data_IF_858518352197
#
_entry.id   IF_858518352197
#
_cell.length_a   1.000
_cell.length_b   1.000
_cell.length_c   1.000
_cell.angle_alpha   90.00
_cell.angle_beta   90.00
_cell.angle_gamma   90.00
#
_symmetry.space_group_name_H-M   'P 1'
#
loop_
_entity.id
_entity.type
_entity.pdbx_description
1 polymer ?
#
# COMPACT_ATOMS: atom_id res chain seq x y z
N UNK A 1 -16.02 71.89 -68.02
CA UNK A 1 -16.79 73.50 -67.34
C UNK A 1 -15.80 74.20 -67.82
N UNK A 2 -15.88 75.26 -69.67
CA UNK A 2 -15.01 75.95 -70.37
C UNK A 2 -14.81 77.00 -69.74
N UNK A 3 -13.34 77.65 -69.77
CA UNK A 3 -13.11 79.04 -70.11
C UNK A 3 -13.82 79.70 -71.26
N UNK A 4 -15.05 79.92 -71.34
CA UNK A 4 -15.53 80.67 -72.72
C UNK A 4 -15.33 82.07 -72.13
N UNK A 5 -14.73 83.27 -73.57
CA UNK A 5 -13.92 83.99 -73.43
C UNK A 5 -13.66 85.26 -73.37
N UNK A 6 -12.58 85.45 -72.81
CA UNK A 6 -12.22 87.14 -72.81
C UNK A 6 -11.83 87.79 -73.99
N UNK A 7 -12.99 88.81 -75.03
CA UNK A 7 -12.67 88.83 -75.96
C UNK A 7 -14.07 90.10 -76.08
N UNK A 8 -13.86 91.31 -75.59
CA UNK A 8 -14.86 92.84 -75.96
C UNK A 8 -13.86 93.67 -75.94
N UNK A 9 -13.57 94.21 -77.67
CA UNK A 9 -12.33 95.11 -77.16
C UNK A 9 -13.09 96.59 -77.22
N UNK A 10 -12.94 96.41 -75.31
CA UNK A 10 -13.26 97.78 -74.90
C UNK A 10 -12.86 98.86 -75.24
N UNK A 11 -12.99 99.70 -76.26
CA UNK A 11 -12.16 101.26 -77.00
C UNK A 11 -11.75 101.38 -75.95
N UNK A 12 -10.51 101.84 -75.35
CA UNK A 12 -9.68 102.80 -74.40
C UNK A 12 -10.64 103.79 -73.78
N UNK A 13 -10.43 104.10 -73.07
CA UNK A 13 -10.77 104.91 -72.49
C UNK A 13 -9.89 105.98 -71.90
N UNK A 14 -8.66 106.29 -73.36
CA UNK A 14 -7.99 107.02 -73.54
C UNK A 14 -8.73 108.61 -73.31
N UNK A 15 -8.64 108.61 -71.90
CA UNK A 15 -9.07 110.14 -71.54
C UNK A 15 -8.08 110.83 -70.88
N UNK A 16 -7.02 111.82 -71.70
CA UNK A 16 -5.71 111.00 -72.08
C UNK A 16 -4.76 111.05 -70.89
N UNK A 17 -5.01 111.88 -69.60
CA UNK A 17 -4.10 112.55 -69.26
C UNK A 17 -3.65 113.61 -70.13
N UNK A 18 -3.00 113.66 -71.47
CA UNK A 18 -2.93 114.03 -72.62
C UNK A 18 -4.30 115.67 -72.71
N UNK A 19 -5.19 115.59 -72.08
CA UNK A 19 -6.41 116.24 -72.30
C UNK A 19 -6.29 117.59 -71.23
N UNK A 20 -5.80 116.80 -69.85
CA UNK A 20 -5.29 117.21 -69.08
C UNK A 20 -3.97 118.39 -69.12
N UNK A 21 -2.97 117.74 -69.75
CA UNK A 21 -1.34 118.19 -69.61
C UNK A 21 -2.01 119.67 -70.78
N UNK A 22 -3.02 118.67 -71.83
CA UNK A 22 -2.86 120.11 -73.22
C UNK A 22 -3.48 121.50 -71.95
N UNK A 23 -4.92 120.90 -71.15
CA UNK A 23 -4.97 122.29 -70.84
C UNK A 23 -4.11 122.67 -69.53
N UNK A 24 -3.41 121.86 -69.08
CA UNK A 24 -1.92 122.73 -68.35
C UNK A 24 -1.07 123.52 -69.31
N UNK A 25 -0.50 122.92 -70.49
CA UNK A 25 0.32 123.45 -71.20
C UNK A 25 -0.30 124.66 -72.05
N UNK A 26 -1.50 124.92 -71.98
CA UNK A 26 -2.62 126.31 -72.26
C UNK A 26 -2.30 127.18 -71.49
N UNK A 27 -2.11 127.08 -70.22
CA UNK A 27 -1.84 127.98 -68.90
C UNK A 27 -0.41 128.29 -68.62
N UNK A 28 0.45 127.54 -69.09
CA UNK A 28 1.66 127.56 -68.63
C UNK A 28 2.13 128.51 -70.03
N UNK A 29 1.87 128.29 -71.32
CA UNK A 29 1.87 129.48 -72.31
C UNK A 29 1.35 130.50 -72.28
N UNK A 30 0.32 131.03 -71.10
CA UNK A 30 -0.23 132.45 -70.92
C UNK A 30 0.30 133.52 -70.71
N UNK A 31 -0.14 134.40 -70.72
CA UNK A 31 0.79 135.78 -70.56
C UNK A 31 0.70 136.25 -69.51
N UNK A 32 1.63 136.33 -68.52
CA UNK A 32 1.18 136.83 -66.95
C UNK A 32 1.35 138.44 -66.94
N UNK A 33 0.23 139.01 -66.18
CA UNK A 33 0.57 139.97 -66.07
C UNK A 33 1.16 140.51 -64.95
N UNK A 34 2.15 141.28 -65.09
CA UNK A 34 2.98 141.82 -63.55
C UNK A 34 2.22 142.66 -62.27
N UNK A 35 2.18 142.56 -61.38
CA UNK A 35 1.88 143.61 -60.32
C UNK A 35 0.24 143.38 -60.13
N UNK A 36 -0.20 142.42 -60.80
CA UNK A 36 -1.95 142.32 -61.05
C UNK A 36 -2.40 140.63 -60.33
N UNK A 37 -1.36 139.67 -60.81
CA UNK A 37 -1.57 138.59 -60.59
C UNK A 37 -2.21 137.77 -61.56
N UNK A 38 -2.64 138.64 -62.56
CA UNK A 38 -3.77 137.46 -63.62
C UNK A 38 -2.77 136.98 -64.19
N UNK A 39 -3.35 135.82 -65.47
CA UNK A 39 -3.14 135.44 -66.39
C UNK A 39 -3.88 135.66 -67.40
N UNK A 40 -3.48 135.83 -68.55
CA UNK A 40 -4.27 135.93 -69.58
C UNK A 40 -3.84 134.69 -70.39
N UNK A 41 -4.89 134.29 -71.21
CA UNK A 41 -5.08 133.21 -71.78
C UNK A 41 -6.15 133.08 -73.52
N UNK A 42 -5.71 132.10 -73.74
CA UNK A 42 -6.85 132.19 -75.14
C UNK A 42 -8.18 131.77 -74.60
N UNK A 43 -8.91 131.95 -74.56
CA UNK A 43 -10.58 131.97 -73.97
C UNK A 43 -11.11 131.29 -74.63
N UNK A 44 -11.22 131.07 -76.34
CA UNK A 44 -11.81 129.62 -77.17
C UNK A 44 -10.86 128.46 -77.01
N UNK A 45 -9.68 128.25 -76.93
CA UNK A 45 -8.97 126.96 -76.55
C UNK A 45 -9.14 126.53 -75.44
N UNK A 46 -8.86 127.50 -74.08
CA UNK A 46 -8.99 127.16 -73.20
C UNK A 46 -10.52 126.54 -72.78
N UNK A 47 -11.53 127.49 -73.11
CA UNK A 47 -12.92 126.54 -72.61
C UNK A 47 -13.13 125.10 -73.32
N UNK A 48 -12.80 125.20 -74.82
CA UNK A 48 -12.74 123.92 -75.68
C UNK A 48 -11.77 122.99 -74.75
N UNK A 49 -11.01 122.77 -74.64
CA UNK A 49 -10.20 121.98 -73.81
C UNK A 49 -10.52 121.50 -72.22
N UNK A 50 -11.32 122.45 -71.29
CA UNK A 50 -11.87 122.74 -70.68
C UNK A 50 -13.68 121.70 -70.67
N UNK A 51 -14.36 121.87 -71.75
CA UNK A 51 -15.41 121.37 -72.12
C UNK A 51 -15.01 119.90 -72.31
N UNK A 52 -14.19 119.82 -73.27
CA UNK A 52 -13.59 118.53 -73.53
C UNK A 52 -13.61 117.03 -72.63
N UNK A 53 -12.87 117.79 -71.61
CA UNK A 53 -13.03 117.77 -69.56
C UNK A 53 -14.04 116.71 -69.26
N UNK A 54 -14.19 118.55 -69.04
CA UNK A 54 -16.14 118.21 -68.56
C UNK A 54 -17.11 117.25 -69.56
N UNK A 55 -17.06 117.37 -70.71
CA UNK A 55 -17.90 116.18 -70.96
C UNK A 55 -17.20 114.60 -70.91
N UNK A 56 -16.44 114.50 -70.81
CA UNK A 56 -15.84 112.80 -71.25
C UNK A 56 -15.47 112.68 -69.57
N UNK A 57 -14.69 113.10 -68.68
CA UNK A 57 -14.50 112.59 -67.20
C UNK A 57 -15.32 111.98 -66.71
N UNK A 58 -16.86 112.46 -66.40
CA UNK A 58 -17.81 112.28 -65.50
C UNK A 58 -18.27 110.59 -65.78
N UNK A 59 -18.34 110.41 -67.14
CA UNK A 59 -18.87 109.06 -67.24
C UNK A 59 -17.50 107.87 -66.92
N UNK A 60 -16.54 108.39 -67.53
CA UNK A 60 -15.39 107.50 -66.59
C UNK A 60 -15.16 107.39 -65.64
N UNK A 61 -15.36 108.32 -64.98
CA UNK A 61 -15.43 108.09 -63.39
C UNK A 61 -16.51 107.48 -62.74
N UNK A 62 -17.84 107.59 -63.59
CA UNK A 62 -18.73 106.86 -62.98
C UNK A 62 -18.51 104.84 -63.66
N UNK A 63 -17.79 104.78 -64.90
CA UNK A 63 -17.48 103.85 -65.15
C UNK A 63 -16.49 102.80 -63.78
N UNK A 64 -15.47 103.81 -64.06
CA UNK A 64 -14.54 103.18 -62.63
C UNK A 64 -15.21 102.91 -61.46
N UNK A 65 -15.61 103.74 -60.92
CA UNK A 65 -17.54 103.41 -59.48
C UNK A 65 -18.19 102.23 -59.98
N UNK A 66 -18.21 101.62 -61.24
CA UNK A 66 -19.36 101.08 -61.62
C UNK A 66 -18.81 99.49 -61.48
N UNK A 67 -17.15 99.43 -62.54
CA UNK A 67 -16.11 98.44 -61.78
C UNK A 67 -16.16 98.12 -60.58
N UNK A 68 -15.36 99.04 -59.59
CA UNK A 68 -15.21 98.56 -57.87
C UNK A 68 -16.42 98.12 -57.73
N UNK A 69 -17.44 98.84 -57.87
CA UNK A 69 -19.04 98.09 -57.22
C UNK A 69 -19.02 96.72 -58.22
N UNK A 70 -18.94 96.35 -59.26
CA UNK A 70 -18.84 94.95 -60.09
C UNK A 70 -18.18 93.98 -59.12
N UNK A 71 -16.68 94.83 -58.73
CA UNK A 71 -15.49 94.07 -58.85
C UNK A 71 -15.97 93.47 -57.28
N UNK A 72 -16.25 94.44 -55.86
CA UNK A 72 -16.54 94.22 -54.62
C UNK A 72 -18.01 93.03 -54.79
N UNK A 73 -18.71 93.36 -55.49
CA UNK A 73 -19.91 92.07 -55.88
C UNK A 73 -19.44 90.51 -56.15
N UNK A 74 -18.59 90.71 -56.92
CA UNK A 74 -17.89 89.28 -57.76
C UNK A 74 -17.40 88.92 -56.44
N UNK A 75 -16.67 89.70 -55.47
CA UNK A 75 -15.79 89.20 -54.84
C UNK A 75 -16.90 88.61 -53.35
N UNK A 76 -17.42 89.79 -53.09
CA UNK A 76 -18.98 89.33 -52.39
C UNK A 76 -19.61 87.49 -52.20
N UNK A 77 -19.72 87.45 -53.97
CA UNK A 77 -20.49 86.28 -54.46
C UNK A 77 -19.78 85.14 -54.47
N UNK A 78 -18.33 85.60 -55.17
CA UNK A 78 -17.21 84.10 -54.35
C UNK A 78 -17.38 83.74 -52.74
N UNK A 79 -17.21 84.80 -52.39
CA UNK A 79 -17.03 84.07 -50.99
C UNK A 79 -18.20 83.38 -50.33
N UNK A 80 -19.31 83.67 -51.06
CA UNK A 80 -20.19 82.96 -50.29
C UNK A 80 -20.44 81.97 -50.39
N UNK A 81 -19.94 81.60 -52.40
CA UNK A 81 -19.73 80.18 -53.28
C UNK A 81 -18.90 79.38 -52.44
N UNK A 82 -17.83 80.03 -51.98
CA UNK A 82 -17.00 79.17 -50.97
C UNK A 82 -17.21 78.63 -50.04
N UNK A 83 -18.26 79.55 -49.31
CA UNK A 83 -18.43 79.20 -47.99
C UNK A 83 -19.39 77.89 -47.93
N UNK A 84 -20.19 78.53 -48.65
CA UNK A 84 -21.35 77.05 -48.96
C UNK A 84 -20.50 76.00 -49.71
N UNK A 85 -20.05 75.94 -50.39
CA UNK A 85 -19.03 74.86 -50.91
C UNK A 85 -18.24 73.97 -49.44
N UNK A 86 -17.96 74.98 -48.79
CA UNK A 86 -17.26 74.57 -47.40
C UNK A 86 -17.94 73.62 -46.36
N UNK A 87 -19.35 74.39 -46.61
CA UNK A 87 -20.32 74.41 -45.50
C UNK A 87 -21.40 72.91 -46.14
N UNK A 88 -21.52 72.22 -47.43
CA UNK A 88 -21.75 71.04 -48.25
C UNK A 88 -20.37 70.13 -48.36
N UNK A 89 -19.55 70.04 -48.41
CA UNK A 89 -18.78 69.57 -47.67
C UNK A 89 -18.33 68.53 -46.69
N UNK A 90 -18.53 70.09 -45.63
CA UNK A 90 -18.82 69.66 -44.21
C UNK A 90 -19.91 68.40 -43.92
N UNK A 91 -20.83 68.62 -44.74
CA UNK A 91 -22.75 68.09 -44.25
C UNK A 91 -22.02 66.73 -45.16
N UNK A 92 -21.47 66.51 -45.79
CA UNK A 92 -21.02 65.02 -46.94
C UNK A 92 -20.18 64.31 -45.70
N UNK A 93 -19.36 65.13 -45.40
CA UNK A 93 -18.56 64.62 -44.75
C UNK A 93 -19.20 63.80 -43.02
N UNK A 94 -19.38 64.52 -42.48
CA UNK A 94 -20.69 64.44 -41.23
C UNK A 94 -21.61 62.90 -41.68
N UNK A 95 -21.95 62.94 -42.91
CA UNK A 95 -23.00 62.22 -43.28
C UNK A 95 -22.01 60.43 -43.11
N UNK A 96 -21.26 60.66 -44.10
CA UNK A 96 -20.23 59.23 -44.30
C UNK A 96 -19.79 59.07 -43.04
N UNK A 97 -19.06 59.74 -42.03
CA UNK A 97 -18.82 59.50 -41.01
C UNK A 97 -19.74 58.97 -40.28
N UNK A 98 -20.97 58.93 -39.42
CA UNK A 98 -21.99 58.98 -39.92
C UNK A 98 -22.67 57.19 -39.63
N UNK A 99 -22.75 57.02 -41.06
CA UNK A 99 -22.53 55.99 -42.01
C UNK A 99 -21.63 54.69 -41.74
N UNK A 100 -20.06 55.62 -41.63
CA UNK A 100 -19.31 54.43 -41.74
C UNK A 100 -19.25 54.38 -39.66
N UNK A 101 -19.51 54.89 -38.91
CA UNK A 101 -19.51 54.35 -37.55
C UNK A 101 -21.10 53.51 -37.58
N UNK A 102 -21.67 53.53 -38.12
CA UNK A 102 -23.22 52.77 -37.73
C UNK A 102 -23.04 51.34 -38.46
N UNK A 103 -22.33 51.44 -39.59
CA UNK A 103 -21.67 49.98 -39.99
C UNK A 103 -20.45 49.77 -39.57
N UNK A 104 -19.69 50.26 -38.78
CA UNK A 104 -18.87 49.46 -38.01
C UNK A 104 -19.09 48.67 -36.37
N UNK A 105 -20.32 49.89 -35.89
CA UNK A 105 -21.11 49.27 -34.92
C UNK A 105 -21.81 47.87 -35.04
N UNK A 106 -22.21 48.04 -36.36
CA UNK A 106 -23.08 46.59 -36.86
C UNK A 106 -22.52 45.40 -36.80
N UNK A 107 -20.81 45.52 -37.50
CA UNK A 107 -19.80 44.55 -37.63
C UNK A 107 -19.60 44.09 -36.18
N UNK A 108 -19.05 45.17 -35.57
CA UNK A 108 -18.66 44.48 -34.24
C UNK A 108 -20.02 44.15 -33.32
N UNK A 109 -21.08 44.13 -32.94
CA UNK A 109 -22.21 43.50 -32.76
C UNK A 109 -22.50 42.45 -33.22
N UNK A 110 -21.94 42.04 -34.75
CA UNK A 110 -21.84 40.57 -35.02
C UNK A 110 -20.95 39.96 -35.03
N UNK A 111 -19.73 40.42 -34.86
CA UNK A 111 -18.37 39.88 -34.43
C UNK A 111 -18.50 39.36 -32.22
N UNK A 112 -19.24 39.84 -31.84
CA UNK A 112 -19.69 40.23 -30.61
C UNK A 112 -20.92 38.78 -30.05
N UNK A 113 -21.87 38.83 -31.19
CA UNK A 113 -22.49 37.52 -30.86
C UNK A 113 -22.20 36.25 -31.45
N UNK A 114 -21.34 36.44 -32.83
CA UNK A 114 -20.33 35.17 -32.81
C UNK A 114 -19.62 34.74 -32.16
N UNK A 115 -19.16 35.51 -31.36
CA UNK A 115 -17.86 34.87 -30.30
C UNK A 115 -18.55 34.83 -28.93
N UNK A 116 -19.91 35.33 -28.70
CA UNK A 116 -20.69 34.35 -27.98
C UNK A 116 -21.09 33.28 -28.18
N UNK A 117 -21.93 32.90 -29.12
CA UNK A 117 -22.43 31.76 -29.66
C UNK A 117 -21.27 30.64 -29.48
N UNK A 118 -20.04 31.17 -30.46
CA UNK A 118 -18.96 30.10 -30.02
C UNK A 118 -18.64 29.63 -28.88
N UNK A 119 -18.41 30.62 -28.25
CA UNK A 119 -18.09 30.49 -26.31
C UNK A 119 -19.25 29.50 -25.84
N UNK A 120 -20.80 29.67 -26.46
CA UNK A 120 -21.62 28.82 -25.63
C UNK A 120 -21.85 27.15 -26.15
N UNK A 121 -21.26 27.00 -27.47
CA UNK A 121 -20.64 26.08 -28.10
C UNK A 121 -19.82 25.50 -27.40
N UNK A 122 -18.72 26.15 -26.97
CA UNK A 122 -17.48 25.49 -26.80
C UNK A 122 -17.80 24.73 -25.54
N UNK A 123 -18.51 25.77 -24.22
CA UNK A 123 -18.94 25.52 -22.88
C UNK A 123 -19.74 24.66 -22.90
N UNK A 124 -20.90 23.93 -24.06
CA UNK A 124 -21.56 22.97 -23.55
C UNK A 124 -20.69 21.62 -24.36
N UNK A 125 -20.48 21.88 -25.55
CA UNK A 125 -18.90 20.85 -25.59
C UNK A 125 -18.27 20.20 -24.56
N UNK A 126 -17.50 21.45 -23.80
CA UNK A 126 -16.53 20.69 -22.42
C UNK A 126 -17.51 20.56 -21.21
N UNK A 127 -18.92 20.76 -20.76
CA UNK A 127 -19.31 20.07 -20.21
C UNK A 127 -20.08 18.53 -20.91
N UNK A 128 -20.67 18.65 -21.54
CA UNK A 128 -20.82 17.15 -21.94
C UNK A 128 -19.46 15.79 -22.42
N UNK A 129 -18.53 16.48 -22.67
CA UNK A 129 -17.50 15.34 -22.25
C UNK A 129 -16.71 15.40 -20.99
N UNK A 130 -16.93 16.26 -19.74
CA UNK A 130 -17.25 15.57 -18.34
C UNK A 130 -17.74 15.30 -18.21
N UNK A 131 -19.33 15.01 -18.10
CA UNK A 131 -19.99 14.29 -17.88
C UNK A 131 -19.96 12.62 -18.34
N UNK A 132 -19.55 12.80 -20.19
CA UNK A 132 -19.35 11.27 -20.25
C UNK A 132 -18.17 10.55 -19.82
N UNK A 133 -16.95 11.27 -19.27
CA UNK A 133 -15.60 11.34 -18.58
C UNK A 133 -16.06 11.02 -17.60
N UNK A 134 -16.82 11.34 -16.50
CA UNK A 134 -17.36 11.60 -14.95
C UNK A 134 -18.56 9.79 -15.54
N UNK A 135 -19.18 9.86 -15.74
CA UNK A 135 -20.25 8.18 -16.35
C UNK A 135 -19.02 7.07 -16.29
N UNK A 136 -17.90 7.36 -17.46
CA UNK A 136 -17.24 6.66 -17.94
C UNK A 136 -16.49 5.77 -16.41
N UNK A 137 -16.28 6.96 -15.59
CA UNK A 137 -15.25 6.69 -14.41
C UNK A 137 -16.48 5.91 -13.20
N UNK A 138 -17.39 6.48 -13.16
CA UNK A 138 -18.09 6.29 -12.47
C UNK A 138 -18.48 4.54 -12.31
N UNK A 139 -18.80 4.28 -13.67
CA UNK A 139 -18.80 3.31 -14.55
C UNK A 139 -17.54 1.85 -14.11
N UNK A 140 -16.31 2.71 -14.30
CA UNK A 140 -15.32 1.73 -13.75
C UNK A 140 -15.23 1.52 -12.49
N UNK A 141 -15.38 2.87 -11.94
CA UNK A 141 -15.53 2.75 -10.33
C UNK A 141 -16.67 1.25 -9.47
N UNK A 142 -17.67 1.72 -10.46
CA UNK A 142 -19.04 0.01 -9.44
C UNK A 142 -18.07 -1.11 -10.31
N UNK A 143 -17.37 -1.17 -11.59
CA UNK A 143 -16.96 -2.13 -11.95
C UNK A 143 -15.60 -3.00 -11.20
N UNK A 144 -15.00 -2.19 -10.66
CA UNK A 144 -13.50 -2.64 -9.68
C UNK A 144 -14.12 -2.89 -8.16
N UNK A 145 -15.18 -2.13 -7.79
CA UNK A 145 -15.78 -2.53 -6.33
C UNK A 145 -16.42 -3.84 -6.95
N UNK A 146 -17.30 -3.81 -7.61
CA UNK A 146 -18.02 -5.40 -7.82
C UNK A 146 -16.77 -6.33 -7.83
N UNK A 147 -15.77 -6.41 -8.36
CA UNK A 147 -14.34 -7.03 -9.47
C UNK A 147 -13.64 -7.27 -7.12
N UNK A 148 -13.55 -6.64 -6.66
CA UNK A 148 -12.92 -7.21 -5.07
C UNK A 148 -13.94 -7.28 -4.52
N UNK A 149 -15.42 -6.92 -4.54
CA UNK A 149 -16.49 -7.40 -3.55
C UNK A 149 -16.57 -8.76 -4.15
N UNK A 150 -16.35 -9.35 -4.99
CA UNK A 150 -16.19 -10.68 -5.82
C UNK A 150 -15.20 -11.52 -5.13
N UNK A 151 -14.05 -10.69 -5.73
CA UNK A 151 -12.94 -11.44 -5.22
C UNK A 151 -12.62 -11.52 -3.65
N UNK A 152 -13.08 -10.66 -2.94
CA UNK A 152 -12.97 -10.33 -1.10
C UNK A 152 -14.06 -12.62 -0.95
N UNK A 153 -15.32 -12.11 -1.58
CA UNK A 153 -16.25 -13.43 -1.30
C UNK A 153 -15.60 -14.78 -1.86
N UNK A 154 -14.68 -15.20 -2.91
CA UNK A 154 -14.07 -15.91 -3.05
C UNK A 154 -13.00 -16.38 -2.35
N UNK A 155 -12.39 -15.52 -1.90
CA UNK A 155 -11.06 -15.37 -0.88
C UNK A 155 -11.38 -15.97 0.51
N UNK A 156 -12.72 -15.75 0.86
CA UNK A 156 -13.22 -15.70 2.37
C UNK A 156 -13.96 -17.36 2.05
N UNK A 157 -14.25 -17.91 1.26
CA UNK A 157 -15.07 -18.96 0.74
C UNK A 157 -13.33 -20.27 0.63
N UNK A 158 -12.16 -19.53 -0.02
CA UNK A 158 -11.49 -20.50 -0.28
C UNK A 158 -10.43 -20.83 1.32
N UNK A 159 -10.82 -19.65 1.90
CA UNK A 159 -9.69 -19.40 3.40
C UNK A 159 -10.94 -20.65 4.21
N UNK A 160 -12.12 -20.63 4.17
CA UNK A 160 -13.07 -21.07 4.83
C UNK A 160 -12.96 -22.72 4.50
N UNK A 161 -12.90 -23.31 3.60
CA UNK A 161 -12.73 -24.52 2.48
C UNK A 161 -11.54 -25.26 2.96
N UNK A 162 -10.18 -24.57 3.05
CA UNK A 162 -9.02 -24.44 3.71
C UNK A 162 -9.21 -25.12 5.17
N UNK A 163 -9.96 -24.63 6.14
CA UNK A 163 -9.75 -23.97 7.13
C UNK A 163 -10.64 -25.43 7.78
N UNK A 164 -11.51 -25.57 6.53
CA UNK A 164 -12.53 -27.00 7.19
C UNK A 164 -11.88 -27.94 6.75
N UNK A 165 -10.98 -27.55 5.87
CA UNK A 165 -10.06 -29.55 5.38
C UNK A 165 -8.76 -29.62 6.21
N UNK A 166 -8.28 -28.38 6.84
CA UNK A 166 -7.62 -29.22 7.83
C UNK A 166 -7.74 -29.71 9.17
N UNK A 167 -8.84 -28.91 9.33
CA UNK A 167 -9.47 -29.61 10.77
C UNK A 167 -10.32 -31.04 10.65
N UNK A 168 -10.64 -31.17 9.75
CA UNK A 168 -10.83 -32.70 9.35
C UNK A 168 -9.50 -33.64 8.77
N UNK A 169 -8.28 -33.37 8.42
CA UNK A 169 -7.42 -33.83 8.55
C UNK A 169 -6.88 -33.75 9.84
N UNK A 170 -6.85 -33.11 11.01
CA UNK A 170 -5.84 -33.39 12.30
C UNK A 170 -7.54 -33.76 12.86
N UNK A 171 -8.59 -34.09 12.73
CA UNK A 171 -10.03 -35.07 13.21
C UNK A 171 -9.62 -36.42 12.94
N UNK A 172 -9.13 -36.70 11.56
CA UNK A 172 -8.90 -37.69 11.33
C UNK A 172 -7.38 -38.67 11.92
N UNK A 173 -6.28 -37.35 11.87
CA UNK A 173 -5.00 -37.86 12.89
C UNK A 173 -5.51 -38.20 14.49
N UNK A 174 -6.38 -37.26 14.98
CA UNK A 174 -6.83 -37.45 16.33
C UNK A 174 -7.43 -39.12 16.26
N UNK A 175 -8.18 -39.20 15.59
CA UNK A 175 -9.29 -40.67 15.46
C UNK A 175 -7.79 -41.77 15.08
N UNK A 176 -7.07 -41.60 14.51
CA UNK A 176 -6.36 -42.77 13.87
C UNK A 176 -5.41 -42.79 15.24
N UNK A 177 -4.39 -41.97 15.60
CA UNK A 177 -4.10 -41.45 17.14
C UNK A 177 -4.45 -42.69 18.31
N UNK A 178 -5.99 -42.46 18.42
CA UNK A 178 -6.93 -42.84 19.18
C UNK A 178 -7.03 -44.71 19.06
N UNK A 179 -7.08 -44.92 18.15
CA UNK A 179 -7.48 -46.35 17.19
C UNK A 179 -5.92 -46.88 17.62
N UNK A 180 -4.54 -46.55 18.00
CA UNK A 180 -3.80 -47.06 17.59
C UNK A 180 -3.44 -47.31 19.20
N UNK A 181 -4.25 -45.52 20.11
CA UNK A 181 -3.92 -46.20 21.33
C UNK A 181 -4.81 -47.06 22.51
N UNK A 182 -5.80 -47.33 21.61
CA UNK A 182 -7.08 -48.56 22.51
C UNK A 182 -5.85 -49.95 21.87
N UNK A 183 -5.33 -49.84 20.85
CA UNK A 183 -4.88 -51.07 20.01
C UNK A 183 -3.45 -51.56 21.00
N UNK A 184 -2.39 -50.84 21.27
CA UNK A 184 -1.59 -50.60 21.99
C UNK A 184 -2.02 -50.86 23.46
N UNK A 185 -2.66 -50.57 24.37
CA UNK A 185 -3.61 -50.88 25.38
C UNK A 185 -4.02 -52.61 25.50
N UNK A 186 -4.96 -52.80 24.57
CA UNK A 186 -4.76 -54.11 23.88
C UNK A 186 -4.02 -54.97 24.18
N UNK A 187 -2.80 -54.72 23.42
CA UNK A 187 -1.46 -55.70 23.07
C UNK A 187 -0.94 -55.88 24.76
N UNK A 188 -1.24 -54.66 25.41
CA UNK A 188 -0.62 -54.28 26.70
C UNK A 188 -1.55 -55.03 27.81
N UNK A 189 -2.23 -55.19 28.15
CA UNK A 189 -2.98 -56.38 28.76
C UNK A 189 -3.20 -57.81 27.84
N UNK A 190 -3.19 -58.35 27.33
CA UNK A 190 -2.63 -59.44 26.89
C UNK A 190 -1.28 -59.87 26.89
N UNK A 191 -0.28 -58.99 27.04
CA UNK A 191 1.21 -59.46 27.10
C UNK A 191 0.99 -59.12 28.72
N UNK A 192 0.00 -58.29 29.47
CA UNK A 192 0.15 -58.54 30.84
C UNK A 192 -0.61 -60.02 31.51
N UNK A 193 -1.81 -60.44 31.30
CA UNK A 193 -1.83 -61.83 30.81
C UNK A 193 -1.04 -63.10 30.90
N UNK A 194 -0.45 -62.62 29.93
CA UNK A 194 0.59 -64.02 29.27
C UNK A 194 1.55 -64.14 30.32
N UNK A 195 2.35 -63.11 30.65
CA UNK A 195 3.38 -62.89 31.68
C UNK A 195 2.97 -62.88 33.12
N UNK A 196 1.39 -63.30 33.41
CA UNK A 196 0.84 -63.53 35.01
C UNK A 196 0.72 -65.03 34.57
N UNK A 197 0.37 -65.68 33.66
CA UNK A 197 0.19 -66.89 33.30
C UNK A 197 1.54 -67.45 33.39
N UNK A 198 2.37 -67.33 32.77
CA UNK A 198 4.09 -68.03 33.19
C UNK A 198 4.21 -67.97 34.71
N UNK A 199 4.27 -66.86 35.16
CA UNK A 199 4.56 -66.27 36.84
C UNK A 199 3.33 -67.68 37.62
N UNK A 200 2.30 -67.90 37.38
CA UNK A 200 1.30 -68.40 37.97
C UNK A 200 2.07 -70.44 37.91
N UNK A 201 2.10 -70.62 36.42
CA UNK A 201 2.98 -71.58 35.85
C UNK A 201 4.38 -71.78 36.39
N UNK A 202 5.25 -71.25 36.47
CA UNK A 202 6.35 -70.82 37.08
C UNK A 202 5.92 -71.67 39.04
N UNK A 203 5.17 -70.68 39.57
CA UNK A 203 4.69 -71.08 40.60
C UNK A 203 4.62 -72.64 41.03
N UNK A 204 3.40 -72.57 40.19
CA UNK A 204 2.90 -74.27 40.50
C UNK A 204 3.98 -75.31 40.04
N UNK A 205 4.56 -75.34 39.17
CA UNK A 205 6.19 -75.95 39.09
C UNK A 205 6.75 -75.60 40.07
N UNK A 206 7.41 -74.98 40.70
CA UNK A 206 8.23 -74.75 41.67
C UNK A 206 7.31 -75.25 43.19
N UNK A 207 6.22 -75.52 43.32
CA UNK A 207 5.64 -75.92 44.04
C UNK A 207 5.74 -77.41 43.87
N UNK A 208 5.18 -78.01 42.84
CA UNK A 208 5.42 -79.41 42.49
C UNK A 208 6.77 -80.25 43.00
N UNK A 209 7.61 -78.99 42.66
CA UNK A 209 8.51 -79.61 42.82
C UNK A 209 9.17 -79.51 44.16
N UNK A 210 9.27 -79.03 45.04
CA UNK A 210 9.13 -78.78 46.26
C UNK A 210 8.52 -79.92 47.13
N UNK A 211 7.30 -79.44 46.74
CA UNK A 211 6.05 -81.20 47.07
C UNK A 211 7.23 -82.48 46.81
N UNK A 212 7.42 -82.63 45.68
CA UNK A 212 7.98 -83.95 45.26
C UNK A 212 9.78 -83.91 45.98
N UNK A 213 9.86 -82.93 46.35
CA UNK A 213 11.79 -82.90 47.55
C UNK A 213 11.23 -83.38 48.51
N UNK A 214 9.79 -82.18 49.18
CA UNK A 214 9.50 -83.13 50.38
C UNK A 214 9.28 -84.54 50.86
N UNK A 215 8.46 -84.58 50.04
CA UNK A 215 8.01 -86.33 49.96
C UNK A 215 9.36 -87.30 49.83
N UNK A 216 10.91 -86.89 49.12
CA UNK A 216 11.52 -87.64 48.75
C UNK A 216 12.62 -87.91 49.92
N UNK A 217 12.69 -86.57 50.64
CA UNK A 217 13.36 -86.19 52.18
C UNK A 217 12.42 -87.19 52.97
N UNK A 218 11.10 -87.06 52.88
CA UNK A 218 10.74 -87.60 54.08
C UNK A 218 10.82 -89.32 54.27
N UNK A 219 10.48 -89.66 52.67
CA UNK A 219 10.96 -90.93 52.33
C UNK A 219 12.42 -91.40 52.58
N UNK A 220 13.16 -90.77 52.26
CA UNK A 220 14.54 -90.55 52.88
C UNK A 220 15.12 -91.00 54.06
N UNK A 221 14.07 -90.33 55.09
CA UNK A 221 14.09 -89.82 56.69
C UNK A 221 13.51 -91.16 57.42
N UNK A 222 12.33 -91.53 56.36
CA UNK A 222 11.79 -92.93 56.95
C UNK A 222 12.74 -94.58 57.19
N UNK A 223 13.07 -94.42 54.98
CA UNK A 223 14.24 -95.40 54.90
C UNK A 223 15.50 -95.07 56.08
N UNK A 224 15.84 -94.24 56.93
CA UNK A 224 17.02 -94.28 57.60
C UNK A 224 16.95 -94.37 58.96
N UNK A 225 15.08 -94.21 59.76
CA UNK A 225 14.62 -94.79 60.17
C UNK A 225 14.19 -95.64 60.41
N UNK A 226 14.05 -96.92 59.52
CA UNK A 226 13.40 -98.20 59.30
C UNK A 226 14.68 -98.90 59.57
N UNK A 227 15.92 -98.76 58.81
CA UNK A 227 17.52 -98.71 58.65
C UNK A 227 17.93 -98.60 60.56
N UNK A 228 17.62 -97.80 60.64
CA UNK A 228 17.80 -98.02 62.61
C UNK A 228 17.65 -98.35 63.09
N UNK A 229 16.10 -98.70 63.19
CA UNK A 229 15.06 -99.67 63.96
C UNK A 229 15.33 -101.37 63.46
N UNK A 230 15.93 -101.23 62.16
CA UNK A 230 16.45 -102.82 61.86
C UNK A 230 18.16 -102.61 62.50
N UNK A 231 18.92 -102.13 63.02
CA UNK A 231 19.92 -102.06 63.46
C UNK A 231 20.17 -102.11 64.89
N UNK A 232 19.11 -101.65 65.77
CA UNK A 232 18.65 -101.97 66.94
C UNK A 232 17.87 -102.92 67.25
N UNK A 233 17.27 -103.48 66.29
CA UNK A 233 16.75 -104.59 66.81
C UNK A 233 17.74 -106.12 66.62
N UNK A 234 18.88 -105.66 65.49
CA UNK A 234 20.02 -106.43 65.38
C UNK A 234 20.93 -106.65 66.56
N UNK A 235 21.34 -105.33 66.97
CA UNK A 235 21.90 -105.09 68.24
C UNK A 235 21.30 -105.89 69.87
N UNK A 236 20.11 -105.30 70.01
CA UNK A 236 18.89 -106.33 70.77
C UNK A 236 19.38 -108.03 70.60
N UNK A 237 18.77 -108.46 69.14
CA UNK A 237 18.95 -109.92 69.14
C UNK A 237 20.43 -110.32 69.25
N UNK A 238 21.35 -109.96 69.07
CA UNK A 238 22.87 -109.94 69.05
C UNK A 238 23.44 -110.27 70.97
N UNK A 239 22.90 -108.89 71.19
CA UNK A 239 22.76 -108.60 73.15
C UNK A 239 21.89 -110.35 73.51
N UNK A 240 20.68 -110.53 73.37
CA UNK A 240 20.15 -111.81 73.73
C UNK A 240 20.79 -113.10 73.61
N UNK A 241 21.59 -113.00 72.43
CA UNK A 241 22.14 -114.43 71.91
C UNK A 241 23.36 -113.96 72.89
N UNK A 242 23.95 -113.52 73.19
CA UNK A 242 25.36 -113.35 73.61
C UNK A 242 24.38 -113.39 75.71
N UNK A 243 23.35 -113.11 75.67
CA UNK A 243 22.92 -113.40 77.35
C UNK A 243 22.54 -114.80 77.47
N UNK A 244 22.29 -115.30 76.24
CA UNK A 244 22.01 -116.92 75.88
C UNK A 244 23.01 -117.61 75.61
N UNK A 245 23.89 -117.52 75.23
CA UNK A 245 25.66 -118.30 75.16
C UNK A 245 25.89 -117.88 76.58
N UNK A 246 25.25 -116.84 77.44
CA UNK A 246 25.88 -116.56 78.67
C UNK A 246 25.62 -117.24 79.93
N UNK A 247 24.11 -117.44 79.36
CA UNK A 247 22.97 -118.61 80.21
C UNK A 247 23.49 -120.25 80.52
N UNK A 248 23.92 -120.32 79.24
CA UNK A 248 24.51 -121.72 78.65
C UNK A 248 25.75 -121.69 79.32
N UNK A 249 26.28 -121.08 78.83
CA UNK A 249 28.44 -120.95 79.87
C UNK A 249 27.74 -120.88 81.28
N UNK A 250 26.67 -120.45 82.21
CA UNK A 250 26.21 -120.66 83.34
C UNK A 250 26.12 -121.84 83.72
N UNK A 251 24.81 -122.76 82.94
CA UNK A 251 24.48 -123.95 82.98
C UNK A 251 25.71 -125.11 83.15
N UNK A 252 26.44 -124.65 82.00
CA UNK A 252 27.90 -125.86 81.91
C UNK A 252 28.70 -125.34 83.16
N UNK A 253 28.49 -124.63 83.83
CA UNK A 253 29.47 -124.19 85.00
C UNK A 253 28.53 -125.00 86.20
N UNK A 254 27.43 -124.68 86.22
CA UNK A 254 26.58 -125.22 87.02
C UNK A 254 26.40 -126.63 87.31
N UNK A 255 26.61 -127.26 85.94
CA UNK A 255 26.36 -128.66 85.87
C UNK A 255 27.44 -129.64 86.24
N UNK A 256 28.34 -128.94 86.06
CA UNK A 256 30.40 -129.36 86.36
C UNK A 256 30.10 -129.11 88.09
N UNK A 257 29.37 -128.04 88.52
CA UNK A 257 29.41 -128.29 89.94
C UNK A 257 28.73 -128.77 91.00
N UNK A 258 28.41 -130.36 90.77
CA UNK A 258 27.23 -130.98 91.92
C UNK A 258 28.40 -131.93 92.12
N UNK A 259 29.37 -132.52 91.16
CA UNK A 259 30.25 -133.77 91.06
C UNK A 259 31.67 -133.69 92.11
N UNK A 260 32.26 -132.67 92.86
CA UNK A 260 33.37 -132.91 93.54
C UNK A 260 33.12 -131.56 94.61
N UNK A 261 33.36 -132.30 95.82
CA UNK A 261 33.16 -132.27 96.94
C UNK A 261 34.66 -131.60 97.68
N UNK A 262 34.48 -130.99 98.39
CA UNK A 262 35.64 -130.93 99.50
C UNK A 262 37.10 -130.80 99.26
N UNK A 263 37.77 -129.59 99.34
CA UNK A 263 38.48 -128.90 100.46
C UNK A 263 38.79 -127.50 100.12
N UNK A 264 38.94 -127.03 101.44
CA UNK A 264 39.81 -126.07 101.76
C UNK A 264 39.39 -124.68 101.72
N UNK A 265 38.71 -123.73 102.68
CA UNK A 265 38.56 -122.95 103.13
C UNK A 265 39.75 -121.89 102.77
N UNK A 266 39.83 -120.46 102.35
CA UNK A 266 40.79 -119.54 102.82
C UNK A 266 40.71 -118.20 101.86
N UNK A 267 40.66 -117.03 102.70
CA UNK A 267 40.56 -115.99 101.59
C UNK A 267 39.86 -115.16 101.43
N UNK A 268 39.63 -113.92 101.77
CA UNK A 268 39.60 -112.61 101.93
C UNK A 268 38.47 -111.81 100.38
N UNK A 269 37.46 -110.93 100.90
CA UNK A 269 36.63 -110.08 100.00
C UNK A 269 37.26 -109.11 99.23
N UNK A 270 36.06 -108.88 97.99
CA UNK A 270 35.75 -107.79 97.14
C UNK A 270 37.02 -106.33 97.02
N UNK A 271 37.17 -106.90 95.84
CA UNK A 271 38.05 -105.51 94.65
C UNK A 271 37.21 -105.72 93.30
N UNK A 272 37.35 -104.15 93.18
CA UNK A 272 37.48 -103.78 91.50
C UNK A 272 36.15 -104.03 90.71
N UNK A 273 35.60 -103.13 89.89
CA UNK A 273 35.78 -101.73 89.36
C UNK A 273 34.54 -101.00 88.60
N UNK A 274 34.85 -100.21 88.60
CA UNK A 274 35.00 -98.90 87.15
C UNK A 274 35.60 -97.26 87.56
N UNK A 275 36.49 -97.18 86.90
CA UNK A 275 37.47 -95.98 86.23
C UNK A 275 37.67 -95.40 85.10
N UNK A 276 37.98 -94.65 84.99
CA UNK A 276 38.56 -93.49 83.90
C UNK A 276 38.04 -93.62 82.95
N UNK A 277 36.87 -92.58 82.63
CA UNK A 277 37.49 -91.10 82.44
C UNK A 277 38.58 -90.68 81.25
N UNK A 278 38.24 -89.47 80.87
CA UNK A 278 39.32 -88.15 80.30
C UNK A 278 39.87 -88.43 79.04
N UNK A 279 39.28 -87.75 78.02
CA UNK A 279 40.45 -87.10 77.37
C UNK A 279 41.61 -86.96 76.61
N UNK A 280 42.19 -86.46 75.43
CA UNK A 280 42.61 -85.16 75.81
C UNK A 280 43.05 -85.02 73.83
N UNK A 281 42.65 -83.68 73.93
CA UNK A 281 43.53 -82.96 72.51
C UNK A 281 43.78 -83.62 71.17
N UNK A 282 44.81 -82.58 70.18
CA UNK A 282 44.75 -81.29 70.17
C UNK A 282 45.19 -80.99 68.37
N UNK A 283 45.55 -79.71 68.26
CA UNK A 283 45.51 -77.93 68.38
C UNK A 283 45.24 -77.47 67.62
N UNK A 284 44.82 -76.34 66.90
CA UNK A 284 45.36 -75.18 66.55
C UNK A 284 45.45 -74.98 65.06
N UNK A 285 45.29 -73.86 64.64
CA UNK A 285 44.79 -72.13 64.93
C UNK A 285 44.85 -71.39 63.60
N UNK A 286 44.09 -70.17 63.80
CA UNK A 286 43.93 -68.65 62.78
C UNK A 286 44.59 -68.07 62.03
N UNK A 287 43.75 -67.30 61.63
CA UNK A 287 44.14 -66.02 60.55
C UNK A 287 44.89 -66.04 59.11
N UNK A 288 44.54 -65.33 58.30
CA UNK A 288 44.17 -63.55 58.31
C UNK A 288 44.02 -63.02 56.79
N UNK A 289 42.81 -61.62 56.91
CA UNK A 289 43.46 -60.47 55.97
C UNK A 289 42.58 -60.76 54.19
N UNK A 290 41.92 -60.19 53.74
CA UNK A 290 42.28 -58.39 53.50
C UNK A 290 40.36 -58.46 52.76
N UNK A 291 39.51 -57.69 53.07
CA UNK A 291 39.33 -55.86 52.68
C UNK A 291 39.79 -55.39 51.34
N UNK A 292 38.37 -54.24 50.99
CA UNK A 292 38.42 -53.38 50.25
C UNK A 292 37.82 -53.84 48.48
N UNK A 293 37.20 -53.42 47.82
CA UNK A 293 36.98 -51.88 48.25
C UNK A 293 35.34 -51.51 47.34
N UNK A 294 35.09 -49.74 47.87
CA UNK A 294 34.31 -48.78 47.10
C UNK A 294 34.02 -48.54 45.76
N UNK A 295 32.86 -47.81 45.52
CA UNK A 295 32.41 -47.28 44.87
C UNK A 295 32.81 -46.80 43.12
N UNK A 296 32.01 -46.73 42.15
CA UNK A 296 31.62 -45.22 42.04
C UNK A 296 30.51 -44.71 40.57
N UNK A 297 30.08 -43.75 40.63
CA UNK A 297 29.47 -43.08 39.41
C UNK A 297 27.48 -43.75 39.89
#
# INVERSE_FOLDING_TARGET
MDPSPVSSPSKEPGLTLDQLDQLEEIILQGLRLPLTGMLLVDEEETVEALSQIRESFPPLFQQAQTLIEQRRDYVKQARSQGASLVQEAREKREQLIQQSVHEAERRARQVMAEAAAQRDVLLDKARQAVAQKEQALQKNLAQAEQQFAARRSQLEQEYIARKEQQNQQLEQQRLQALQELERLNQEKIKLKELAQREVEDLQQEMQALRQKTCAHCEELTRQAAATRQGADRYARQVLDELNGKLRDLQQVVGARRQEFQDNHAHGRPTATPRQRTVHQGTVAANQLRTREDRKSA
#
